data_IF_757178139414
#
_entry.id   IF_757178139414
#
_cell.length_a   1.000
_cell.length_b   1.000
_cell.length_c   1.000
_cell.angle_alpha   90.00
_cell.angle_beta   90.00
_cell.angle_gamma   90.00
#
_symmetry.space_group_name_H-M   'P 1'
#
loop_
_entity.id
_entity.type
_entity.pdbx_description
1 polymer ?
#
# COMPACT_ATOMS: atom_id res chain seq x y z
N UNK A 1 1.70 -40.74 19.21
CA UNK A 1 0.92 -39.90 18.19
C UNK A 1 1.77 -38.95 17.35
N UNK A 2 1.53 -38.37 16.24
CA UNK A 2 2.30 -37.36 15.30
C UNK A 2 1.21 -36.36 15.78
N UNK A 3 -0.06 -36.39 16.40
CA UNK A 3 -1.14 -35.21 17.15
C UNK A 3 -0.02 -34.52 18.14
N UNK A 4 0.61 -35.55 19.29
CA UNK A 4 1.31 -35.23 20.14
C UNK A 4 2.56 -34.42 20.23
N UNK A 5 3.36 -34.73 19.05
CA UNK A 5 4.18 -34.01 18.89
C UNK A 5 4.19 -32.83 18.19
N UNK A 6 3.27 -32.56 16.82
CA UNK A 6 2.58 -31.26 16.73
C UNK A 6 2.35 -30.42 17.89
N UNK A 7 1.84 -30.81 18.97
CA UNK A 7 1.00 -29.89 19.81
C UNK A 7 2.41 -29.31 20.80
N UNK A 8 3.18 -30.18 20.90
CA UNK A 8 4.23 -30.04 22.10
C UNK A 8 5.34 -29.02 21.52
N UNK A 9 5.70 -29.18 20.36
CA UNK A 9 7.06 -28.96 19.70
C UNK A 9 6.50 -28.48 18.23
N UNK A 10 6.04 -28.62 17.53
CA UNK A 10 5.93 -28.19 16.20
C UNK A 10 5.01 -26.64 16.17
N UNK A 11 4.11 -26.60 17.24
CA UNK A 11 3.37 -25.66 17.39
C UNK A 11 4.08 -24.25 18.13
N UNK A 12 5.06 -24.71 19.42
CA UNK A 12 5.63 -23.85 19.50
C UNK A 12 6.62 -23.35 19.18
N UNK A 13 7.36 -23.96 17.88
CA UNK A 13 8.29 -23.41 17.31
C UNK A 13 7.71 -22.41 16.14
N UNK A 14 6.45 -22.92 15.52
CA UNK A 14 5.53 -22.07 14.70
C UNK A 14 5.38 -20.46 14.99
N UNK A 15 4.78 -20.80 16.40
CA UNK A 15 4.60 -19.64 17.14
C UNK A 15 5.83 -18.44 17.14
N UNK A 16 7.21 -19.25 17.51
CA UNK A 16 8.18 -18.66 17.68
C UNK A 16 8.37 -17.93 16.28
N UNK A 17 8.61 -18.28 15.01
CA UNK A 17 9.10 -17.94 14.20
C UNK A 17 7.79 -16.74 13.65
N UNK A 18 6.65 -16.84 13.99
CA UNK A 18 5.27 -16.43 13.40
C UNK A 18 5.90 -14.92 13.98
N UNK A 19 6.57 -14.97 16.03
CA UNK A 19 6.52 -13.66 16.31
C UNK A 19 7.74 -13.18 16.31
N UNK A 20 8.54 -14.01 15.39
CA UNK A 20 9.93 -13.03 15.17
C UNK A 20 9.82 -12.46 13.49
N UNK A 21 8.99 -13.11 12.80
CA UNK A 21 8.52 -12.33 11.66
C UNK A 21 8.08 -11.26 11.94
N UNK A 22 6.62 -10.98 12.78
CA UNK A 22 6.09 -9.69 13.32
C UNK A 22 6.79 -8.31 13.96
N UNK A 23 8.08 -8.91 14.52
CA UNK A 23 9.18 -8.06 15.27
C UNK A 23 9.79 -7.81 14.23
N UNK A 24 10.30 -8.31 12.99
CA UNK A 24 11.53 -7.92 12.12
C UNK A 24 10.36 -6.82 11.13
N UNK A 25 9.21 -6.84 10.83
CA UNK A 25 8.09 -6.25 9.96
C UNK A 25 8.13 -4.80 10.78
N UNK A 26 7.78 -4.97 12.39
CA UNK A 26 8.02 -3.75 13.06
C UNK A 26 8.64 -2.85 13.37
N UNK A 27 9.99 -3.83 12.80
CA UNK A 27 11.18 -2.59 12.99
C UNK A 27 11.34 -2.04 11.80
N UNK A 28 11.41 -2.78 10.38
CA UNK A 28 11.22 -2.00 8.79
C UNK A 28 10.36 -0.76 9.19
N UNK A 29 9.53 -1.16 9.68
CA UNK A 29 8.27 -0.03 9.98
C UNK A 29 9.04 0.77 10.84
N UNK A 30 9.37 1.10 11.48
CA UNK A 30 9.98 1.97 12.25
C UNK A 30 11.26 2.86 11.24
N UNK A 31 11.78 1.94 10.76
CA UNK A 31 13.08 2.65 9.80
C UNK A 31 12.09 3.65 8.71
N UNK A 32 11.37 2.60 8.20
CA UNK A 32 10.38 3.45 6.90
C UNK A 32 10.18 4.75 7.62
N UNK A 33 9.43 4.74 8.89
CA UNK A 33 9.09 6.50 9.46
C UNK A 33 9.63 7.15 10.04
N UNK A 34 11.18 6.96 10.00
CA UNK A 34 12.22 7.89 10.06
C UNK A 34 12.45 8.69 8.84
N UNK A 35 12.67 7.81 7.61
CA UNK A 35 12.89 8.40 6.49
C UNK A 35 11.41 9.27 6.20
N UNK A 36 10.43 8.85 6.38
CA UNK A 36 9.11 9.31 6.10
C UNK A 36 8.37 10.46 6.63
N UNK A 37 8.82 10.96 8.19
CA UNK A 37 8.06 12.15 9.04
C UNK A 37 9.49 12.81 9.31
N UNK A 38 11.11 12.55 9.55
CA UNK A 38 11.96 13.05 9.85
C UNK A 38 12.21 12.90 11.45
N UNK A 39 12.01 11.72 11.63
CA UNK A 39 11.41 11.64 13.67
C UNK A 39 12.86 11.28 13.80
N UNK A 40 13.20 11.55 14.92
CA UNK A 40 14.47 11.29 15.67
C UNK A 40 14.56 9.98 15.83
N UNK A 41 15.76 9.54 15.35
CA UNK A 41 15.35 7.37 15.45
C UNK A 41 15.31 7.05 17.67
N UNK A 42 15.99 8.46 17.88
CA UNK A 42 15.76 7.77 19.47
C UNK A 42 14.38 8.36 20.52
N UNK A 43 13.27 8.80 19.44
CA UNK A 43 12.11 9.01 19.97
C UNK A 43 11.36 7.49 19.27
N UNK A 44 11.62 7.27 18.17
CA UNK A 44 10.78 6.12 17.64
C UNK A 44 11.27 4.73 17.83
N UNK A 45 13.03 4.37 18.49
CA UNK A 45 13.27 3.36 19.16
C UNK A 45 12.51 3.19 20.52
N UNK A 46 11.76 4.41 21.09
CA UNK A 46 11.22 4.11 22.43
C UNK A 46 9.69 3.86 22.10
N UNK A 47 8.72 3.74 20.74
CA UNK A 47 7.65 3.43 20.42
C UNK A 47 7.15 2.30 21.03
N UNK A 48 5.77 2.47 21.66
CA UNK A 48 5.61 0.88 21.85
C UNK A 48 4.67 0.30 20.45
N UNK A 49 4.28 -1.31 20.86
CA UNK A 49 4.18 -1.68 19.46
C UNK A 49 2.29 -1.56 18.70
N UNK A 50 2.02 -0.86 19.64
CA UNK A 50 0.52 0.10 19.60
C UNK A 50 0.62 1.59 18.88
N UNK A 51 1.62 2.46 19.11
CA UNK A 51 2.19 3.35 18.85
C UNK A 51 2.41 3.18 17.51
N UNK A 52 3.83 2.24 17.04
CA UNK A 52 4.23 2.06 15.59
C UNK A 52 2.91 1.93 14.83
N UNK A 53 1.89 1.14 15.36
CA UNK A 53 1.09 0.88 14.29
C UNK A 53 -0.03 2.18 13.92
N UNK A 54 -0.36 2.68 15.37
CA UNK A 54 -1.29 4.04 15.04
C UNK A 54 -0.04 4.86 14.05
N UNK A 55 1.02 5.15 14.48
CA UNK A 55 1.55 5.94 13.48
C UNK A 55 1.57 5.68 12.31
N UNK A 56 1.92 4.70 11.80
CA UNK A 56 2.31 4.34 10.89
C UNK A 56 0.52 3.77 9.75
N UNK A 57 -0.76 3.79 10.63
CA UNK A 57 -1.92 3.83 10.14
C UNK A 57 -2.55 5.42 9.68
N UNK A 58 -1.81 5.94 10.40
CA UNK A 58 -1.92 7.66 10.69
C UNK A 58 -1.32 8.40 9.34
N UNK A 59 -0.21 7.92 8.82
CA UNK A 59 0.69 8.52 8.15
C UNK A 59 -0.03 7.77 6.34
N UNK A 60 -0.08 6.47 6.54
CA UNK A 60 -1.10 6.18 5.59
C UNK A 60 -2.25 6.65 5.00
N UNK A 61 -3.29 6.97 6.46
CA UNK A 61 -4.51 7.90 6.35
C UNK A 61 -3.90 9.22 5.44
N UNK A 62 -3.10 10.00 6.16
CA UNK A 62 -2.68 10.71 5.46
C UNK A 62 -2.48 11.06 3.84
N UNK A 63 -1.70 10.23 3.41
CA UNK A 63 -1.14 9.43 2.55
C UNK A 63 -2.04 9.70 0.90
N UNK A 64 -3.11 8.46 1.70
CA UNK A 64 -4.46 8.12 0.87
C UNK A 64 -5.30 9.19 0.96
N UNK A 65 -5.41 10.14 2.10
CA UNK A 65 -6.53 11.16 2.34
C UNK A 65 -6.90 11.71 0.85
N UNK A 66 -8.29 11.15 0.41
CA UNK A 66 -8.94 11.82 -1.15
C UNK A 66 -8.49 13.66 -0.90
N UNK A 67 -7.64 14.02 -1.39
CA UNK A 67 -6.95 15.31 -1.46
C UNK A 67 -8.11 15.87 -2.36
N UNK A 68 -8.43 17.39 -1.60
CA UNK A 68 -9.87 17.77 -2.78
C UNK A 68 -9.37 18.64 -3.80
N UNK A 69 -9.61 17.40 -5.29
CA UNK A 69 -9.02 18.38 -6.60
C UNK A 69 -9.43 19.74 -7.18
N UNK A 70 -10.70 20.27 -6.21
CA UNK A 70 -10.45 21.53 -6.19
C UNK A 70 -9.56 22.67 -5.50
N UNK A 71 -9.45 21.86 -4.17
CA UNK A 71 -8.52 22.95 -3.46
C UNK A 71 -6.57 23.01 -3.98
N UNK A 72 -6.72 21.57 -4.54
CA UNK A 72 -5.31 21.48 -5.39
C UNK A 72 -5.17 21.88 -6.40
N UNK A 73 -6.38 22.19 -7.63
CA UNK A 73 -6.01 23.01 -8.37
C UNK A 73 -6.23 24.69 -7.84
N UNK A 74 -6.20 25.08 -7.06
CA UNK A 74 -6.55 26.45 -6.78
C UNK A 74 -5.34 26.58 -6.05
N UNK A 75 -4.52 25.48 -5.16
CA UNK A 75 -3.32 25.68 -4.72
C UNK A 75 -2.03 26.18 -6.08
N UNK A 76 -2.27 25.14 -7.00
CA UNK A 76 -1.40 24.74 -8.08
C UNK A 76 -1.39 26.08 -9.08
N UNK A 77 -2.66 26.61 -8.85
CA UNK A 77 -2.80 28.02 -10.03
C UNK A 77 -2.25 29.06 -9.24
N UNK A 78 -2.42 29.20 -7.51
CA UNK A 78 -1.61 29.84 -7.06
C UNK A 78 0.20 29.91 -7.29
N UNK A 79 0.59 28.77 -6.94
CA UNK A 79 2.01 28.80 -7.39
C UNK A 79 2.41 28.41 -8.91
N UNK A 80 1.89 28.31 -9.45
CA UNK A 80 1.64 28.84 -11.00
C UNK A 80 1.70 30.13 -11.33
N UNK A 81 0.91 31.00 -10.81
CA UNK A 81 0.51 32.50 -10.43
C UNK A 81 2.24 33.08 -10.17
N UNK A 82 2.56 32.76 -8.82
CA UNK A 82 3.50 32.96 -8.57
C UNK A 82 4.83 32.96 -9.19
N UNK A 83 5.14 32.10 -9.68
CA UNK A 83 6.29 31.46 -10.79
C UNK A 83 6.16 32.28 -11.91
N UNK A 84 4.97 32.19 -12.51
CA UNK A 84 5.08 32.82 -14.00
C UNK A 84 4.97 34.65 -13.79
N UNK A 85 4.63 35.29 -12.59
CA UNK A 85 5.04 36.66 -11.61
C UNK A 85 6.21 36.96 -11.64
N UNK A 86 6.92 36.00 -11.50
CA UNK A 86 8.66 36.14 -10.89
C UNK A 86 9.47 35.92 -12.41
N UNK A 87 8.90 35.14 -13.09
CA UNK A 87 9.25 35.04 -14.55
C UNK A 87 9.21 36.25 -15.33
N UNK A 88 8.36 36.84 -15.22
CA UNK A 88 8.04 38.51 -15.49
C UNK A 88 9.06 39.30 -14.95
N UNK A 89 9.10 39.65 -14.04
CA UNK A 89 9.53 40.10 -13.25
C UNK A 89 11.21 40.08 -14.00
N UNK A 90 11.70 38.57 -13.60
CA UNK A 90 13.19 38.42 -14.42
C UNK A 90 13.30 38.91 -15.92
N UNK A 91 12.83 38.36 -16.63
CA UNK A 91 12.40 39.13 -18.32
C UNK A 91 12.57 40.39 -18.08
N UNK A 92 11.74 40.70 -17.26
CA UNK A 92 11.96 42.79 -17.30
C UNK A 92 13.47 43.57 -16.97
N UNK A 93 14.31 41.80 -16.02
CA UNK A 93 15.30 42.74 -15.51
C UNK A 93 16.49 42.00 -16.42
N UNK A 94 16.33 41.62 -17.47
CA UNK A 94 17.31 41.10 -18.77
C UNK A 94 17.51 42.31 -19.19
N UNK A 95 19.22 42.90 -19.47
CA UNK A 95 19.36 44.29 -20.01
C UNK A 95 19.37 43.32 -21.26
N UNK A 96 19.45 44.48 -22.39
CA UNK A 96 19.63 43.94 -23.81
C UNK A 96 18.42 43.08 -24.72
N UNK A 97 17.53 42.34 -23.71
CA UNK A 97 16.39 41.76 -24.22
C UNK A 97 15.73 42.47 -25.44
N UNK A 98 14.81 41.87 -26.21
CA UNK A 98 14.50 42.30 -27.34
C UNK A 98 12.79 42.83 -26.49
N UNK A 99 12.02 44.05 -26.91
CA UNK A 99 11.18 44.76 -26.44
C UNK A 99 9.75 43.26 -26.99
N UNK A 100 10.12 43.09 -28.59
CA UNK A 100 8.69 42.33 -29.14
C UNK A 100 8.72 41.06 -28.05
N UNK A 101 9.79 40.59 -27.88
CA UNK A 101 10.23 39.26 -27.10
C UNK A 101 9.94 38.94 -26.25
N UNK A 102 10.18 39.90 -25.00
CA UNK A 102 9.73 40.16 -23.82
C UNK A 102 8.07 40.59 -23.49
N UNK A 103 7.95 41.24 -24.39
CA UNK A 103 6.15 41.37 -24.34
C UNK A 103 5.53 40.63 -24.92
N UNK A 104 5.97 39.31 -26.00
CA UNK A 104 5.41 38.26 -26.44
C UNK A 104 5.06 36.98 -25.51
N UNK A 105 6.68 37.09 -24.61
CA UNK A 105 6.70 35.72 -23.50
C UNK A 105 5.57 36.30 -22.46
N UNK A 106 5.74 37.86 -21.99
CA UNK A 106 5.26 38.22 -20.53
C UNK A 106 3.19 37.85 -20.94
N UNK A 107 3.04 38.51 -22.26
CA UNK A 107 1.97 38.36 -22.86
C UNK A 107 1.20 36.71 -22.62
N UNK A 108 2.31 35.53 -23.23
CA UNK A 108 1.88 34.59 -23.28
C UNK A 108 1.87 33.61 -21.82
N UNK A 109 3.03 34.14 -20.67
CA UNK A 109 2.40 33.90 -19.42
C UNK A 109 1.72 34.64 -18.69
N UNK A 110 0.80 35.63 -18.98
CA UNK A 110 0.18 36.29 -18.56
C UNK A 110 -1.52 35.63 -18.81
N UNK A 111 -1.54 35.28 -20.31
CA UNK A 111 -2.73 34.07 -20.60
C UNK A 111 -2.51 32.71 -20.32
N UNK A 112 -1.72 32.56 -19.88
CA UNK A 112 -2.09 30.95 -18.76
C UNK A 112 -2.28 31.00 -17.76
N UNK A 113 -2.02 32.19 -16.82
CA UNK A 113 -2.60 32.19 -15.91
C UNK A 113 -3.98 32.65 -15.96
N UNK A 114 -4.60 33.33 -16.67
CA UNK A 114 -6.33 33.49 -16.94
C UNK A 114 -7.00 32.52 -17.51
N UNK A 115 -6.49 31.73 -18.71
CA UNK A 115 -6.90 31.25 -19.63
C UNK A 115 -7.22 29.64 -18.97
N UNK A 116 -7.86 29.09 -18.29
CA UNK A 116 -8.35 28.22 -17.59
C UNK A 116 -7.92 27.93 -15.92
N UNK A 117 -8.97 27.57 -15.09
CA UNK A 117 -8.26 26.19 -14.20
C UNK A 117 -7.63 25.23 -14.73
N UNK A 118 -6.72 25.20 -14.45
CA UNK A 118 -5.87 23.76 -14.75
C UNK A 118 -6.48 22.46 -14.53
N UNK A 119 -7.36 22.01 -15.66
CA UNK A 119 -8.46 20.92 -15.67
C UNK A 119 -7.47 19.88 -15.18
N UNK A 120 -7.38 19.49 -13.60
CA UNK A 120 -6.99 18.42 -13.45
C UNK A 120 -7.90 17.15 -13.58
N UNK A 121 -7.81 16.68 -15.28
CA UNK A 121 -8.45 15.30 -16.05
C UNK A 121 -7.89 14.46 -15.02
N UNK A 122 -8.83 13.85 -14.01
CA UNK A 122 -8.44 13.00 -12.83
C UNK A 122 -9.24 11.76 -14.30
N UNK A 123 -8.15 11.07 -14.50
CA UNK A 123 -9.11 9.96 -15.40
C UNK A 123 -9.76 9.32 -14.23
N UNK A 124 -11.32 8.91 -14.35
CA UNK A 124 -12.12 8.29 -14.34
C UNK A 124 -11.78 6.93 -13.88
N UNK A 125 -11.49 6.77 -12.54
CA UNK A 125 -10.49 5.31 -11.78
C UNK A 125 -12.16 4.49 -12.13
N UNK A 126 -11.45 3.13 -13.36
CA UNK A 126 -11.99 2.36 -13.30
C UNK A 126 -13.09 1.57 -12.38
N UNK A 127 -14.09 1.91 -11.80
CA UNK A 127 -15.18 1.37 -10.83
C UNK A 127 -14.90 0.04 -11.11
N UNK A 128 -13.66 -0.87 -9.89
CA UNK A 128 -13.70 -1.85 -9.87
C UNK A 128 -14.89 -2.98 -9.60
N UNK A 129 -15.83 -3.44 -10.31
CA UNK A 129 -17.10 -4.07 -9.96
C UNK A 129 -16.43 -5.33 -10.03
N UNK A 130 -16.81 -5.86 -8.45
CA UNK A 130 -15.98 -7.13 -7.76
C UNK A 130 -16.72 -8.46 -9.02
N UNK A 131 -16.23 -9.14 -9.09
CA UNK A 131 -16.92 -10.38 -10.39
C UNK A 131 -18.14 -11.06 -9.39
N UNK A 132 -18.91 -11.34 -10.36
CA UNK A 132 -19.95 -11.85 -10.04
C UNK A 132 -20.31 -12.92 -10.02
N UNK A 133 -19.82 -13.46 -8.64
CA UNK A 133 -19.91 -14.90 -8.22
C UNK A 133 -20.90 -15.80 -9.29
N UNK A 134 -20.16 -16.83 -10.24
CA UNK A 134 -20.94 -18.01 -11.12
C UNK A 134 -22.08 -18.59 -9.93
N UNK A 135 -23.38 -18.18 -10.33
CA UNK A 135 -24.90 -18.96 -9.80
C UNK A 135 -24.32 -20.36 -9.53
N UNK A 136 -24.06 -21.05 -8.31
CA UNK A 136 -24.15 -22.52 -8.32
C UNK A 136 -25.51 -22.98 -8.50
N UNK A 137 -25.24 -23.69 -10.18
CA UNK A 137 -25.56 -24.96 -10.66
C UNK A 137 -26.15 -25.97 -9.26
N UNK A 138 -26.49 -26.10 -8.87
CA UNK A 138 -27.22 -27.52 -8.11
C UNK A 138 -26.91 -28.47 -9.19
N UNK A 139 -25.97 -29.36 -8.74
CA UNK A 139 -26.26 -30.93 -9.24
C UNK A 139 -25.42 -31.86 -8.13
N UNK A 140 -26.12 -32.52 -8.00
CA UNK A 140 -25.61 -33.80 -7.29
C UNK A 140 -24.65 -34.12 -6.17
N UNK A 141 -24.76 -34.19 -5.10
CA UNK A 141 -25.34 -34.94 -3.91
C UNK A 141 -25.45 -36.26 -4.62
N UNK A 142 -24.86 -37.21 -4.89
CA UNK A 142 -24.74 -38.62 -4.74
C UNK A 142 -23.30 -39.43 -5.60
N UNK A 143 -22.45 -39.60 -4.64
CA UNK A 143 -21.60 -40.79 -5.07
C UNK A 143 -20.37 -41.18 -4.51
N UNK A 144 -20.31 -39.93 -3.26
CA UNK A 144 -18.82 -40.19 -2.49
C UNK A 144 -18.84 -41.11 -1.27
N UNK A 145 -19.57 -42.15 -1.02
CA UNK A 145 -20.18 -42.52 -0.03
C UNK A 145 -20.52 -44.38 -0.63
N UNK A 146 -20.13 -45.14 -1.44
CA UNK A 146 -19.48 -46.51 -1.90
C UNK A 146 -18.10 -46.52 -2.28
N UNK A 147 -17.53 -47.09 -1.14
CA UNK A 147 -16.26 -47.84 -2.30
C UNK A 147 -15.47 -48.71 -1.25
N UNK A 148 -15.34 -48.03 0.15
CA UNK A 148 -14.47 -48.85 0.99
C UNK A 148 -14.68 -49.46 2.23
N UNK A 149 -15.76 -50.10 2.10
CA UNK A 149 -16.18 -51.38 2.68
C UNK A 149 -16.25 -53.18 1.66
N UNK A 150 -14.32 -53.64 1.82
CA UNK A 150 -14.00 -54.93 1.74
C UNK A 150 -12.52 -54.66 1.47
N UNK A 151 -12.38 -56.12 2.10
CA UNK A 151 -10.91 -56.74 2.22
C UNK A 151 -9.87 -55.95 3.11
N UNK A 152 -9.74 -56.77 4.09
CA UNK A 152 -8.60 -57.87 4.79
C UNK A 152 -9.08 -58.79 5.84
N UNK A 153 -9.44 -60.05 5.84
CA UNK A 153 -9.29 -60.81 6.50
C UNK A 153 -7.88 -61.58 6.53
N UNK A 154 -7.28 -62.02 7.58
CA UNK A 154 -6.29 -63.08 7.78
C UNK A 154 -5.01 -62.88 7.47
N UNK A 155 -4.27 -62.78 8.45
CA UNK A 155 -2.53 -63.33 8.27
C UNK A 155 -2.70 -63.51 9.35
N UNK A 156 -2.19 -64.82 10.46
CA UNK A 156 -1.92 -64.29 11.90
C UNK A 156 -0.20 -64.44 11.30
N UNK A 157 0.81 -64.82 12.52
CA UNK A 157 1.73 -65.18 13.09
C UNK A 157 2.94 -64.80 12.68
N UNK A 158 3.79 -64.43 13.00
CA UNK A 158 5.59 -64.98 13.38
C UNK A 158 6.45 -64.09 14.57
N UNK A 159 6.16 -65.28 16.09
CA UNK A 159 7.35 -64.80 16.74
C UNK A 159 8.84 -64.35 16.20
N UNK A 160 9.41 -63.15 16.69
CA UNK A 160 10.55 -62.87 17.01
C UNK A 160 10.81 -62.52 18.28
N UNK A 161 11.64 -63.02 19.47
CA UNK A 161 12.40 -62.80 20.62
C UNK A 161 13.92 -62.28 20.03
N UNK A 162 14.76 -62.30 20.79
CA UNK A 162 16.17 -61.71 21.28
C UNK A 162 16.07 -60.46 20.92
N UNK A 163 16.97 -59.57 21.51
CA UNK A 163 17.77 -59.91 23.52
C UNK A 163 17.11 -58.42 24.53
#
# INVERSE_FOLDING_TARGET
SKTAKYKKITKPLLERKRRARINRCLDELKDLMVGALEIDDDNLSKLEKADILELTVNHLTKLHSPKDPVLEAKKFQAGFGQCAAEACRFIMSVPDLDANVSQNLISHLSRLITAQPLTIQVPERATFSPPTSPVSVVSDRHHYYSDHERSSSDAEDSVYSVD
#
